data_IF_522084647283
#
_entry.id   IF_522084647283
#
_cell.length_a   1.000
_cell.length_b   1.000
_cell.length_c   1.000
_cell.angle_alpha   90.00
_cell.angle_beta   90.00
_cell.angle_gamma   90.00
#
_symmetry.space_group_name_H-M   'P 1'
#
loop_
_entity.id
_entity.type
_entity.pdbx_description
1 polymer ?
#
# COMPACT_ATOMS: atom_id res chain seq x y z
N UNK A 1 -17.88 31.65 -1.99
CA UNK A 1 -16.31 32.08 -1.56
C UNK A 1 -15.65 30.77 -1.25
N UNK A 2 -14.90 29.75 -2.52
CA UNK A 2 -14.14 29.26 -2.24
C UNK A 2 -13.22 28.75 -0.73
N UNK A 3 -13.37 27.27 -0.18
CA UNK A 3 -12.59 27.23 0.90
C UNK A 3 -10.84 27.43 0.82
N UNK A 4 -10.28 27.85 1.74
CA UNK A 4 -8.78 28.17 1.57
C UNK A 4 -8.29 27.41 2.79
N UNK A 5 -7.73 26.08 1.56
CA UNK A 5 -7.08 24.55 2.02
C UNK A 5 -5.39 25.53 2.91
N UNK A 6 -5.16 25.08 4.04
CA UNK A 6 -3.89 25.59 4.22
C UNK A 6 -2.89 24.48 4.78
N UNK A 7 -3.19 23.00 4.24
CA UNK A 7 -2.44 22.20 4.02
C UNK A 7 -3.27 21.12 3.05
N UNK A 8 -2.30 21.75 1.97
CA UNK A 8 -2.60 20.55 0.48
C UNK A 8 -2.01 19.26 0.56
N UNK A 9 -2.22 18.46 -0.64
CA UNK A 9 -2.32 17.07 -0.91
C UNK A 9 -0.60 16.98 -0.76
N UNK A 10 0.10 17.87 -1.43
CA UNK A 10 1.30 18.22 -1.75
C UNK A 10 2.25 18.49 -0.75
N UNK A 11 2.16 19.27 -0.05
CA UNK A 11 2.81 19.16 1.41
C UNK A 11 2.37 17.75 1.72
N UNK A 12 1.74 17.35 2.30
CA UNK A 12 0.88 16.55 3.07
C UNK A 12 1.65 15.07 2.72
N UNK A 13 2.00 14.57 1.20
CA UNK A 13 2.59 13.66 0.38
C UNK A 13 4.40 13.97 0.87
N UNK A 14 4.59 15.44 0.48
CA UNK A 14 6.47 15.83 0.46
C UNK A 14 6.92 15.02 2.32
N UNK A 15 5.87 15.74 2.84
CA UNK A 15 5.79 15.43 4.21
C UNK A 15 5.98 13.78 4.78
N UNK A 16 5.27 13.31 4.21
CA UNK A 16 5.03 11.70 4.04
C UNK A 16 6.25 11.04 3.91
N UNK A 17 7.23 11.49 2.68
CA UNK A 17 8.16 10.76 1.83
C UNK A 17 9.15 10.96 2.97
N UNK A 18 9.53 12.15 3.62
CA UNK A 18 10.27 12.46 4.69
C UNK A 18 10.80 11.50 5.87
N UNK A 19 9.54 10.91 5.85
CA UNK A 19 9.35 10.41 7.51
C UNK A 19 9.42 8.58 6.95
N UNK A 20 9.40 8.07 5.53
CA UNK A 20 8.94 6.78 5.55
C UNK A 20 10.45 6.24 4.68
N UNK A 21 10.40 5.23 4.19
CA UNK A 21 11.69 4.50 3.53
C UNK A 21 10.34 4.30 2.49
N UNK A 22 10.86 4.94 0.83
CA UNK A 22 10.57 4.81 -0.50
C UNK A 22 11.33 4.15 -0.55
N UNK A 23 10.86 2.69 -1.44
CA UNK A 23 11.68 2.07 -2.47
C UNK A 23 11.46 2.42 -3.85
N UNK A 24 12.67 2.04 -4.68
CA UNK A 24 12.69 2.33 -6.31
C UNK A 24 11.87 1.44 -6.37
N UNK A 25 11.48 1.55 -7.92
CA UNK A 25 10.65 0.10 -8.59
C UNK A 25 11.49 -0.99 -8.69
N UNK A 26 12.65 -0.52 -9.07
CA UNK A 26 13.99 -1.59 -8.96
C UNK A 26 14.12 -2.61 -7.55
N UNK A 27 14.11 -1.51 -6.67
CA UNK A 27 14.53 -2.72 -5.44
C UNK A 27 12.51 -3.05 -5.23
N UNK A 28 12.03 -2.90 -4.89
CA UNK A 28 10.45 -3.08 -5.05
C UNK A 28 10.55 -4.18 -5.51
N UNK A 29 10.55 -4.72 -6.76
CA UNK A 29 10.76 -6.16 -7.59
C UNK A 29 11.62 -6.55 -6.88
N UNK A 30 12.83 -6.68 -6.83
CA UNK A 30 14.16 -7.34 -6.07
C UNK A 30 13.32 -7.96 -4.53
N UNK A 31 12.90 -6.75 -4.20
CA UNK A 31 12.39 -7.30 -2.54
C UNK A 31 11.25 -8.15 -2.69
N UNK A 32 10.48 -7.95 -3.75
CA UNK A 32 9.49 -9.00 -4.19
C UNK A 32 9.61 -10.51 -4.31
N UNK A 33 10.86 -10.47 -5.75
CA UNK A 33 11.34 -12.01 -5.41
C UNK A 33 12.10 -12.97 -4.20
N UNK A 34 12.98 -12.03 -3.58
CA UNK A 34 13.61 -12.10 -2.53
C UNK A 34 13.02 -12.39 -0.98
N UNK A 35 11.68 -11.83 -0.49
CA UNK A 35 11.60 -11.44 0.52
C UNK A 35 10.96 -12.25 1.10
N UNK A 36 10.46 -12.91 0.56
CA UNK A 36 9.47 -14.63 1.31
C UNK A 36 8.45 -13.89 2.02
N UNK A 37 8.14 -14.80 3.03
CA UNK A 37 7.09 -14.78 4.13
C UNK A 37 7.73 -13.15 4.96
N UNK A 38 9.03 -13.26 4.77
CA UNK A 38 9.34 -11.54 5.60
C UNK A 38 8.46 -10.07 5.26
N UNK A 39 8.17 -10.04 4.50
CA UNK A 39 7.58 -9.15 3.60
C UNK A 39 5.78 -9.16 2.94
N UNK A 40 5.46 -8.31 3.66
CA UNK A 40 3.61 -8.17 3.54
C UNK A 40 3.84 -6.93 2.45
N UNK A 41 3.40 -7.14 1.31
CA UNK A 41 3.11 -5.99 0.28
C UNK A 41 1.51 -5.56 0.06
N UNK A 42 1.01 -4.21 0.73
CA UNK A 42 -0.09 -4.13 1.01
C UNK A 42 -0.31 -3.13 -0.51
N UNK A 43 -1.85 -3.54 -1.22
CA UNK A 43 -2.24 -2.71 -2.03
C UNK A 43 -3.58 -2.38 -1.34
N UNK A 44 -3.40 -0.84 -1.69
CA UNK A 44 -4.44 -0.20 -0.86
C UNK A 44 -5.20 0.71 -1.67
N UNK A 45 -5.45 0.62 -2.96
CA UNK A 45 -6.09 0.56 -4.41
C UNK A 45 -7.31 0.43 -3.81
N UNK A 46 -8.61 0.88 -4.80
CA UNK A 46 -9.70 0.74 -4.71
C UNK A 46 -10.28 -0.69 -5.94
N UNK A 47 -10.52 -1.65 -4.89
CA UNK A 47 -11.18 -2.82 -5.37
C UNK A 47 -11.20 -3.18 -7.30
N UNK A 48 -12.00 -1.91 -7.78
CA UNK A 48 -11.84 -1.89 -9.06
C UNK A 48 -10.86 -1.42 -10.08
N UNK A 49 -9.66 -0.79 -9.23
CA UNK A 49 -8.89 -0.82 -9.81
C UNK A 49 -7.77 -2.16 -9.73
N UNK A 50 -8.18 -2.51 -8.94
CA UNK A 50 -7.16 -3.99 -8.88
C UNK A 50 -7.93 -4.88 -10.12
N UNK A 51 -9.19 -5.08 -10.21
CA UNK A 51 -9.95 -5.92 -11.47
C UNK A 51 -9.50 -5.57 -12.70
N UNK A 52 -9.51 -4.56 -12.67
CA UNK A 52 -9.46 -3.50 -14.19
C UNK A 52 -7.63 -3.85 -14.76
N UNK A 53 -6.82 -3.85 -13.56
CA UNK A 53 -5.22 -3.60 -13.66
C UNK A 53 -4.31 -4.92 -13.03
N UNK A 54 -5.38 -5.66 -12.43
CA UNK A 54 -4.43 -6.42 -11.78
C UNK A 54 -3.84 -6.17 -10.50
N UNK A 55 -2.75 -6.87 -10.20
CA UNK A 55 -2.32 -6.51 -8.59
C UNK A 55 -0.36 -7.16 -8.61
N UNK A 56 0.16 -6.89 -7.55
CA UNK A 56 1.22 -7.52 -7.55
C UNK A 56 1.22 -8.71 -6.95
N UNK A 57 1.96 -9.96 -7.45
CA UNK A 57 1.14 -11.15 -7.20
C UNK A 57 1.65 -11.62 -5.19
N UNK A 58 0.79 -12.27 -4.81
CA UNK A 58 0.44 -12.44 -2.98
C UNK A 58 0.38 -11.18 -2.38
N UNK A 59 0.22 -10.14 -2.92
CA UNK A 59 -0.02 -8.67 -2.44
C UNK A 59 -1.75 -8.34 -1.70
N UNK A 60 -1.32 -8.36 -0.49
CA UNK A 60 -2.98 -8.33 0.76
C UNK A 60 -3.97 -6.75 0.01
N UNK A 61 -4.90 -7.25 0.03
CA UNK A 61 -5.99 -6.10 -0.55
C UNK A 61 -6.38 -5.57 0.50
N UNK A 62 -5.98 -3.90 1.21
CA UNK A 62 -6.42 -3.13 1.67
C UNK A 62 -6.77 -1.84 1.44
N UNK A 63 -7.87 -1.45 1.10
CA UNK A 63 -8.59 -0.02 0.46
C UNK A 63 -8.39 0.49 2.03
N UNK A 64 -7.82 2.00 1.48
CA UNK A 64 -6.96 3.02 1.96
C UNK A 64 -8.17 3.44 2.96
N UNK A 65 -9.58 3.29 2.57
CA UNK A 65 -10.17 3.35 4.12
C UNK A 65 -10.57 2.66 5.38
N UNK A 66 -10.06 1.32 5.32
CA UNK A 66 -9.83 0.40 6.42
C UNK A 66 -8.47 0.31 6.74
N UNK A 67 -7.36 1.45 6.49
CA UNK A 67 -6.44 0.87 6.98
C UNK A 67 -6.53 1.07 8.33
N UNK A 68 -6.50 1.77 8.92
CA UNK A 68 -6.32 2.40 10.21
C UNK A 68 -7.11 1.19 11.26
N UNK A 69 -8.63 0.54 10.62
CA UNK A 69 -9.42 -0.37 11.09
C UNK A 69 -8.79 -1.85 11.21
N UNK A 70 -8.13 -1.76 10.32
CA UNK A 70 -7.32 -2.99 9.80
C UNK A 70 -6.42 -3.32 10.32
N UNK A 71 -5.41 -2.55 11.01
CA UNK A 71 -4.05 -2.22 12.06
C UNK A 71 -4.41 -2.38 13.32
N UNK A 72 -5.30 -1.77 13.40
CA UNK A 72 -5.45 -1.27 15.32
C UNK A 72 -6.07 -2.97 15.66
N UNK A 73 -4.98 -3.76 16.95
CA UNK A 73 -5.49 -5.35 17.61
C UNK A 73 -6.52 -4.88 18.57
N UNK A 74 -7.10 -3.60 18.60
CA UNK A 74 -8.34 -3.13 19.32
C UNK A 74 -9.85 -2.91 19.02
N UNK A 75 -9.33 -2.71 17.35
CA UNK A 75 -10.05 -2.69 16.75
C UNK A 75 -10.97 -3.45 16.45
N UNK A 76 -12.62 -3.65 16.17
CA UNK A 76 -13.29 -4.67 15.74
C UNK A 76 -13.42 -5.65 14.39
N UNK A 77 -12.01 -4.27 13.81
CA UNK A 77 -11.97 -4.84 11.97
C UNK A 77 -10.73 -5.25 11.98
N UNK A 78 -10.05 -5.63 12.98
CA UNK A 78 -8.45 -5.76 12.74
C UNK A 78 -8.33 -6.88 11.97
N UNK A 79 -7.23 -6.93 11.40
CA UNK A 79 -7.04 -8.21 10.34
C UNK A 79 -5.34 -8.62 11.05
N UNK A 80 -5.40 -10.01 11.13
CA UNK A 80 -4.22 -10.77 11.81
C UNK A 80 -3.03 -10.63 10.94
N UNK A 81 -3.05 -9.91 9.55
CA UNK A 81 -1.56 -9.80 8.34
C UNK A 81 -1.10 -9.05 9.32
N UNK A 82 -1.61 -7.50 10.19
CA UNK A 82 -0.94 -6.74 10.32
C UNK A 82 -0.26 -6.75 11.77
N UNK A 83 -1.29 -7.84 12.35
CA UNK A 83 -0.16 -8.51 14.16
C UNK A 83 1.18 -9.04 13.33
N UNK A 84 1.82 -9.37 12.44
CA UNK A 84 2.69 -10.29 12.05
C UNK A 84 3.91 -9.21 12.00
N UNK A 85 5.21 -9.52 12.28
CA UNK A 85 6.54 -8.86 12.72
C UNK A 85 6.96 -9.61 11.18
N UNK A 86 6.83 -8.38 10.33
CA UNK A 86 7.09 -8.60 8.95
C UNK A 86 7.39 -6.75 8.38
N UNK A 87 8.05 -7.02 6.99
CA UNK A 87 8.29 -5.51 6.47
C UNK A 87 6.79 -5.48 5.63
N UNK A 88 6.25 -4.19 6.25
CA UNK A 88 4.94 -3.89 5.26
C UNK A 88 5.57 -2.73 4.31
N UNK A 89 4.77 -3.84 2.96
CA UNK A 89 5.26 -2.01 1.75
C UNK A 89 4.23 -1.60 0.87
N UNK A 90 4.13 -0.83 1.09
CA UNK A 90 2.43 -0.13 0.49
C UNK A 90 3.20 0.26 -0.93
N UNK A 91 1.43 -0.50 -1.74
CA UNK A 91 1.61 0.48 -2.96
C UNK A 91 0.32 0.74 -3.56
N UNK A 92 0.04 1.84 -4.27
CA UNK A 92 -1.22 2.46 -5.38
C UNK A 92 -0.99 2.30 -6.33
N UNK A 93 -1.88 3.22 -7.40
CA UNK A 93 -1.32 3.45 -8.52
C UNK A 93 -0.10 3.81 -8.96
N UNK A 94 -0.08 4.85 -8.77
CA UNK A 94 0.91 6.25 -8.86
C UNK A 94 1.88 6.73 -7.67
N UNK A 95 2.03 5.90 -6.44
CA UNK A 95 2.62 6.62 -5.35
C UNK A 95 2.02 7.93 -4.42
N UNK A 96 0.88 8.11 -4.74
CA UNK A 96 0.73 9.11 -3.78
C UNK A 96 -0.12 8.81 -2.29
N UNK A 97 -1.30 8.39 -2.73
CA UNK A 97 -2.01 7.58 -2.07
C UNK A 97 -1.18 6.58 -0.54
N UNK A 98 -0.21 5.84 -1.36
CA UNK A 98 0.86 5.06 -0.59
C UNK A 98 1.18 5.76 0.21
N UNK A 99 2.00 6.88 0.02
CA UNK A 99 2.76 7.70 0.71
C UNK A 99 2.04 8.12 2.03
N UNK A 100 1.02 8.40 1.59
CA UNK A 100 0.17 9.09 3.08
C UNK A 100 -0.35 7.68 3.76
N UNK A 101 -0.73 6.51 2.56
CA UNK A 101 -1.04 5.27 3.99
C UNK A 101 0.34 4.86 4.65
N UNK A 102 1.35 4.71 3.81
CA UNK A 102 2.22 4.12 4.67
C UNK A 102 2.82 5.28 6.23
N UNK A 103 2.97 6.61 5.91
CA UNK A 103 3.21 7.27 7.05
C UNK A 103 1.89 7.07 8.18
N UNK A 104 0.66 6.91 7.75
CA UNK A 104 -0.40 6.58 8.70
C UNK A 104 0.05 5.46 9.63
N UNK A 105 0.23 4.30 8.76
CA UNK A 105 0.72 2.87 9.48
C UNK A 105 1.75 3.06 10.09
N UNK A 106 2.93 4.06 10.07
CA UNK A 106 4.22 4.41 10.93
C UNK A 106 3.86 5.19 12.17
N UNK A 107 2.73 6.10 12.12
CA UNK A 107 2.70 7.04 12.64
C UNK A 107 1.80 6.07 13.87
N UNK A 108 0.74 5.04 13.53
CA UNK A 108 0.01 3.76 14.75
C UNK A 108 1.24 2.98 15.04
N UNK A 109 2.28 2.69 14.78
CA UNK A 109 3.45 2.19 15.27
C UNK A 109 3.37 1.14 14.65
N UNK A 110 2.99 0.36 13.53
CA UNK A 110 3.39 -0.64 12.46
C UNK A 110 4.90 -0.17 12.01
N UNK A 111 5.94 -1.22 11.93
CA UNK A 111 7.12 -1.33 11.54
C UNK A 111 8.04 -2.09 11.26
N UNK A 112 8.87 -2.28 10.30
CA UNK A 112 9.10 -1.63 9.61
C UNK A 112 8.08 -1.52 8.17
N UNK A 113 7.90 0.12 7.59
CA UNK A 113 6.91 0.73 6.48
C UNK A 113 7.71 0.89 5.53
N UNK A 114 7.35 0.85 4.06
CA UNK A 114 7.67 1.37 2.96
C UNK A 114 6.79 2.00 2.16
N UNK A 115 6.89 1.71 1.05
CA UNK A 115 6.26 2.35 0.00
C UNK A 115 6.72 2.06 -1.33
N UNK A 116 6.04 2.01 -2.46
CA UNK A 116 6.69 2.01 -3.72
C UNK A 116 6.74 3.08 -4.51
N UNK A 117 7.82 3.59 -4.95
CA UNK A 117 7.50 4.86 -5.69
C UNK A 117 7.22 4.72 -7.00
N UNK A 118 6.00 5.55 -7.54
CA UNK A 118 5.59 5.65 -8.68
C UNK A 118 4.46 4.17 -8.98
N UNK A 119 4.74 3.51 -7.57
CA UNK A 119 3.53 2.78 -7.32
C UNK A 119 3.41 1.64 -8.46
N UNK A 120 1.77 1.19 -8.82
CA UNK A 120 1.78 -0.25 -9.82
C UNK A 120 2.10 0.58 -11.42
N UNK A 121 1.99 1.76 -11.55
CA UNK A 121 2.06 2.24 -12.76
C UNK A 121 3.55 1.63 -13.06
N UNK A 122 4.65 1.82 -12.28
CA UNK A 122 5.96 2.11 -12.62
C UNK A 122 6.02 0.76 -12.42
N UNK A 123 5.59 0.24 -11.78
CA UNK A 123 6.02 -1.66 -11.38
C UNK A 123 5.70 -2.36 -12.64
N UNK A 124 4.49 -1.54 -13.12
CA UNK A 124 4.01 -2.25 -14.19
C UNK A 124 4.93 -1.86 -15.81
N UNK A 125 5.14 -0.65 -16.26
CA UNK A 125 6.50 -0.18 -16.94
C UNK A 125 8.12 -0.85 -16.57
N UNK A 126 8.33 -0.88 -15.36
CA UNK A 126 9.73 -1.99 -15.18
C UNK A 126 9.70 -3.18 -15.84
N UNK A 127 8.28 -3.63 -16.18
CA UNK A 127 8.21 -4.98 -16.27
C UNK A 127 8.28 -6.14 -14.82
N UNK A 128 7.83 -5.89 -14.07
CA UNK A 128 7.61 -6.20 -12.60
C UNK A 128 6.55 -7.47 -12.78
N UNK A 129 6.44 -8.80 -12.38
CA UNK A 129 5.61 -9.96 -12.29
C UNK A 129 3.54 -8.72 -12.02
N UNK A 130 3.09 -9.44 -12.72
CA UNK A 130 1.19 -9.41 -12.52
C UNK A 130 0.42 -9.91 -12.53
N UNK A 131 -0.37 -10.24 -11.95
CA UNK A 131 -1.61 -11.03 -11.68
C UNK A 131 -2.87 -10.76 -12.04
N UNK A 132 -3.51 -11.67 -12.48
CA UNK A 132 -4.96 -11.21 -11.92
C UNK A 132 -5.54 -10.97 -11.41
N UNK A 133 -6.47 -10.29 -10.80
CA UNK A 133 -7.50 -10.25 -9.37
C UNK A 133 -8.85 -10.59 -10.09
N UNK A 134 -9.40 -11.87 -9.74
CA UNK A 134 -11.16 -11.69 -9.55
C UNK A 134 -11.80 -12.19 -8.41
N UNK A 135 -12.57 -10.72 -8.26
CA UNK A 135 -13.26 -11.14 -6.84
C UNK A 135 -13.89 -12.47 -6.78
N UNK A 136 -14.19 -12.80 -5.47
CA UNK A 136 -14.87 -14.00 -5.24
C UNK A 136 -16.21 -14.08 -5.98
N UNK A 137 -17.14 -14.98 -6.12
CA UNK A 137 -18.24 -14.74 -7.00
C UNK A 137 -19.31 -14.99 -5.78
N UNK A 138 -20.06 -13.80 -5.67
CA UNK A 138 -20.69 -14.07 -4.65
C UNK A 138 -21.32 -15.48 -4.38
N UNK A 139 -21.77 -15.34 -3.29
CA UNK A 139 -22.22 -17.11 -2.44
C UNK A 139 -23.88 -16.73 -3.09
N UNK A 140 -24.44 -17.85 -4.18
CA UNK A 140 -25.85 -18.14 -4.53
C UNK A 140 -26.57 -18.66 -3.90
#
# INVERSE_FOLDING_TARGET
MPQTITRGIKAMVDEANASIETLSTADAIALHQSGGDDVVIVDIRDPREIERDGKIPGSFSCTRGMLEFWIDPQSPYAKPVFQQDKKFVFYCAGGLRSALAAKTAQDMGLKPVAHIKGGFGAWRDAGGPIEAWVPKAPKG
#
